data_IF_702795357577
#
_entry.id   IF_702795357577
#
_cell.length_a   1.000
_cell.length_b   1.000
_cell.length_c   1.000
_cell.angle_alpha   90.00
_cell.angle_beta   90.00
_cell.angle_gamma   90.00
#
_symmetry.space_group_name_H-M   'P 1'
#
loop_
_entity.id
_entity.type
_entity.pdbx_description
1 polymer ?
2 non-polymer ?
3 non-polymer ?
4 non-polymer ?
5 water ?
#
# COMPACT_ATOMS: atom_id res chain seq x y z
N UNK A 3 -12.50 21.01 -9.78
CA UNK A 3 -11.55 19.90 -10.02
C UNK A 3 -11.64 18.82 -8.92
N UNK A 4 -11.40 17.55 -9.26
CA UNK A 4 -11.55 16.50 -8.21
C UNK A 4 -10.32 16.32 -7.32
N UNK A 5 -10.55 15.76 -6.14
CA UNK A 5 -9.52 15.60 -5.13
C UNK A 5 -9.32 14.10 -4.86
N UNK A 6 -8.07 13.67 -4.83
CA UNK A 6 -7.70 12.30 -4.43
C UNK A 6 -7.07 12.32 -3.04
N UNK A 7 -7.51 11.39 -2.16
CA UNK A 7 -7.01 11.30 -0.81
C UNK A 7 -6.66 9.83 -0.57
N UNK A 8 -5.58 9.56 0.17
CA UNK A 8 -5.25 8.17 0.50
C UNK A 8 -4.59 8.11 1.85
N UNK A 9 -4.74 6.99 2.56
CA UNK A 9 -3.92 6.90 3.74
C UNK A 9 -2.44 6.63 3.36
N UNK A 10 -1.56 6.82 4.36
CA UNK A 10 -0.12 6.87 4.10
C UNK A 10 0.45 5.50 3.73
N UNK A 11 -0.36 4.44 3.87
CA UNK A 11 0.07 3.14 3.32
C UNK A 11 0.27 3.16 1.81
N UNK A 12 -0.12 4.22 1.12
CA UNK A 12 0.11 4.26 -0.32
C UNK A 12 1.55 4.65 -0.66
N UNK A 13 2.33 5.04 0.34
CA UNK A 13 3.77 5.34 0.27
C UNK A 13 4.11 6.66 -0.45
N UNK A 14 3.14 7.40 -1.00
CA UNK A 14 3.44 8.59 -1.77
C UNK A 14 2.80 9.80 -1.13
N UNK A 15 3.34 10.98 -1.45
CA UNK A 15 2.88 12.25 -0.88
C UNK A 15 2.38 13.21 -1.94
N UNK A 16 2.63 12.95 -3.21
CA UNK A 16 2.09 13.75 -4.28
C UNK A 16 1.83 12.87 -5.48
N UNK A 17 0.97 13.37 -6.35
CA UNK A 17 0.59 12.76 -7.60
C UNK A 17 0.69 13.89 -8.62
N UNK A 18 1.73 13.85 -9.46
CA UNK A 18 2.02 15.05 -10.23
C UNK A 18 0.88 15.32 -11.20
N UNK A 19 0.38 16.56 -11.15
CA UNK A 19 -0.72 16.97 -11.98
C UNK A 19 -2.08 16.83 -11.33
N UNK A 20 -2.15 16.27 -10.14
CA UNK A 20 -3.40 15.99 -9.43
C UNK A 20 -3.43 16.71 -8.10
N UNK A 21 -4.64 16.97 -7.62
CA UNK A 21 -4.83 17.39 -6.25
C UNK A 21 -4.84 16.11 -5.43
N UNK A 22 -3.91 15.97 -4.48
CA UNK A 22 -3.74 14.72 -3.76
C UNK A 22 -3.27 15.00 -2.37
N UNK A 23 -3.84 14.33 -1.39
CA UNK A 23 -3.35 14.47 -0.02
C UNK A 23 -3.23 13.10 0.63
N UNK A 24 -2.09 12.81 1.24
CA UNK A 24 -1.93 11.58 2.05
C UNK A 24 -2.26 11.86 3.51
N UNK A 25 -2.88 10.89 4.16
CA UNK A 25 -3.31 11.02 5.55
C UNK A 25 -2.52 10.04 6.41
N UNK A 26 -1.73 10.52 7.35
CA UNK A 26 -0.76 9.66 8.03
C UNK A 26 -1.39 8.67 8.98
N UNK A 27 -0.91 7.42 8.92
CA UNK A 27 -1.05 6.52 10.06
C UNK A 27 0.09 6.76 11.05
N UNK A 28 0.01 6.11 12.21
CA UNK A 28 0.96 6.30 13.30
C UNK A 28 1.45 4.96 13.82
N UNK A 29 2.78 4.84 13.97
CA UNK A 29 3.43 3.67 14.55
C UNK A 29 3.91 4.12 15.92
N UNK A 30 3.71 3.29 16.94
CA UNK A 30 4.15 3.72 18.27
C UNK A 30 4.77 2.57 19.07
N UNK A 31 5.74 2.93 19.90
CA UNK A 31 6.21 2.07 20.99
C UNK A 31 5.58 2.57 22.31
N UNK A 32 5.96 1.99 23.45
CA UNK A 32 5.50 2.60 24.70
C UNK A 32 6.21 3.94 24.98
N UNK A 33 7.29 4.24 24.26
CA UNK A 33 8.10 5.43 24.45
C UNK A 33 7.99 6.50 23.35
N UNK A 34 7.74 6.16 22.08
CA UNK A 34 7.75 7.17 21.02
C UNK A 34 6.61 6.90 20.04
N UNK A 35 6.08 7.99 19.44
CA UNK A 35 5.06 7.97 18.37
C UNK A 35 5.71 8.41 17.07
N UNK A 36 5.59 7.61 16.04
CA UNK A 36 6.14 7.94 14.73
C UNK A 36 4.96 8.18 13.81
N UNK A 37 4.82 9.40 13.36
CA UNK A 37 3.75 9.76 12.45
C UNK A 37 4.25 9.62 11.00
N UNK A 38 3.52 8.87 10.16
CA UNK A 38 3.98 8.57 8.80
C UNK A 38 3.69 9.74 7.87
N UNK A 39 4.45 10.83 8.06
CA UNK A 39 4.23 12.04 7.27
C UNK A 39 5.56 12.47 6.65
N UNK A 40 5.62 13.72 6.15
CA UNK A 40 6.87 14.22 5.55
C UNK A 40 8.08 14.27 6.49
N UNK A 41 7.83 14.42 7.80
CA UNK A 41 8.89 14.57 8.79
C UNK A 41 9.53 13.25 9.22
N UNK A 42 9.02 12.10 8.78
CA UNK A 42 9.46 10.85 9.37
C UNK A 42 10.83 10.41 8.83
N UNK A 43 11.71 10.05 9.77
CA UNK A 43 13.04 9.46 9.49
C UNK A 43 12.88 7.95 9.64
N UNK A 44 12.64 7.29 8.51
CA UNK A 44 12.27 5.88 8.59
C UNK A 44 13.47 5.04 8.97
N UNK A 45 14.64 5.38 8.41
CA UNK A 45 15.87 4.67 8.76
C UNK A 45 16.07 4.69 10.27
N UNK A 46 15.86 5.84 10.90
CA UNK A 46 15.99 5.92 12.36
C UNK A 46 14.91 5.11 13.06
N UNK A 47 13.67 5.15 12.57
CA UNK A 47 12.63 4.32 13.18
C UNK A 47 12.96 2.84 13.12
N UNK A 48 13.42 2.39 11.94
CA UNK A 48 13.74 0.98 11.80
C UNK A 48 14.90 0.59 12.70
N UNK A 49 15.90 1.47 12.82
CA UNK A 49 16.97 1.26 13.79
C UNK A 49 16.41 1.11 15.21
N UNK A 50 15.51 2.03 15.61
CA UNK A 50 14.94 1.95 16.96
C UNK A 50 14.20 0.63 17.14
N UNK A 51 13.39 0.23 16.15
CA UNK A 51 12.53 -0.93 16.36
C UNK A 51 13.33 -2.20 16.43
N UNK A 52 14.41 -2.26 15.66
CA UNK A 52 15.28 -3.44 15.61
C UNK A 52 15.81 -3.82 16.99
N UNK A 53 16.18 -2.84 17.81
CA UNK A 53 16.69 -3.11 19.15
C UNK A 53 15.63 -2.90 20.25
N UNK A 54 14.41 -2.54 19.90
CA UNK A 54 13.35 -2.32 20.89
C UNK A 54 12.77 -3.66 21.28
N UNK A 55 12.81 -4.00 22.55
CA UNK A 55 12.35 -5.34 22.89
C UNK A 55 10.87 -5.39 23.22
N UNK A 56 10.23 -4.24 23.41
CA UNK A 56 8.82 -4.20 23.71
C UNK A 56 7.91 -4.32 22.49
N UNK A 57 6.61 -4.33 22.78
CA UNK A 57 5.57 -4.35 21.74
C UNK A 57 5.56 -3.03 20.99
N UNK A 58 5.15 -3.08 19.71
CA UNK A 58 4.93 -1.86 18.97
C UNK A 58 3.58 -2.01 18.27
N UNK A 59 3.01 -0.85 17.91
CA UNK A 59 1.60 -0.78 17.50
C UNK A 59 1.46 0.16 16.31
N UNK A 60 0.36 0.00 15.54
CA UNK A 60 -0.03 1.01 14.59
C UNK A 60 -1.47 1.47 14.87
N UNK A 61 -1.79 2.64 14.33
CA UNK A 61 -3.12 3.22 14.49
C UNK A 61 -3.58 3.87 13.21
N UNK A 62 -4.88 3.79 12.93
CA UNK A 62 -5.43 4.46 11.73
C UNK A 62 -5.56 5.97 11.99
N UNK A 63 -5.80 6.80 10.96
CA UNK A 63 -5.90 8.25 11.21
C UNK A 63 -7.17 8.61 11.97
N UNK A 64 -7.12 9.74 12.68
CA UNK A 64 -8.32 10.24 13.33
C UNK A 64 -9.28 10.88 12.35
N UNK A 65 -10.57 10.88 12.72
CA UNK A 65 -11.60 11.47 11.86
C UNK A 65 -11.19 12.89 11.47
N UNK A 66 -10.55 13.62 12.40
CA UNK A 66 -10.16 15.00 12.13
C UNK A 66 -9.07 15.10 11.08
N UNK A 67 -8.12 14.17 11.06
CA UNK A 67 -7.09 14.20 10.03
C UNK A 67 -7.69 13.94 8.66
N UNK A 68 -8.69 13.05 8.58
CA UNK A 68 -9.38 12.88 7.31
C UNK A 68 -10.09 14.15 6.91
N UNK A 69 -10.81 14.78 7.84
CA UNK A 69 -11.55 15.98 7.46
C UNK A 69 -10.61 17.07 6.97
N UNK A 70 -9.47 17.24 7.63
CA UNK A 70 -8.51 18.21 7.14
C UNK A 70 -8.05 17.86 5.73
N UNK A 71 -7.86 16.57 5.44
CA UNK A 71 -7.41 16.20 4.10
C UNK A 71 -8.48 16.40 3.04
N UNK A 72 -9.76 16.24 3.40
CA UNK A 72 -10.81 16.44 2.39
C UNK A 72 -10.88 17.91 1.97
N UNK A 73 -10.49 18.82 2.88
CA UNK A 73 -10.51 20.24 2.61
C UNK A 73 -11.92 20.72 2.43
N UNK A 74 -12.19 21.34 1.28
CA UNK A 74 -13.54 21.79 1.00
C UNK A 74 -13.99 21.40 -0.40
N UNK A 75 -13.43 20.34 -0.94
CA UNK A 75 -13.76 19.99 -2.30
C UNK A 75 -15.05 19.19 -2.38
N UNK A 76 -15.70 19.28 -3.53
CA UNK A 76 -17.01 18.67 -3.67
C UNK A 76 -16.99 17.33 -4.39
N UNK A 77 -15.86 16.90 -4.95
CA UNK A 77 -15.77 15.56 -5.54
C UNK A 77 -14.46 14.94 -5.04
N UNK A 78 -14.56 13.87 -4.25
CA UNK A 78 -13.40 13.29 -3.59
C UNK A 78 -13.41 11.78 -3.75
N UNK A 79 -12.26 11.20 -4.10
CA UNK A 79 -12.06 9.76 -4.04
C UNK A 79 -11.05 9.53 -2.93
N UNK A 80 -11.37 8.59 -2.02
CA UNK A 80 -10.49 8.28 -0.90
C UNK A 80 -10.07 6.83 -1.06
N UNK A 81 -8.76 6.54 -1.09
CA UNK A 81 -8.31 5.16 -1.22
C UNK A 81 -7.72 4.72 0.11
N UNK A 82 -8.17 3.56 0.64
CA UNK A 82 -7.66 3.13 1.94
C UNK A 82 -7.00 1.75 1.85
N UNK A 83 -6.12 1.49 2.81
CA UNK A 83 -5.59 0.13 2.97
C UNK A 83 -6.76 -0.84 3.28
N UNK A 84 -6.55 -2.11 2.98
CA UNK A 84 -7.57 -3.14 3.09
C UNK A 84 -8.37 -3.07 4.39
N UNK A 85 -9.70 -3.09 4.23
CA UNK A 85 -10.57 -3.22 5.39
C UNK A 85 -10.42 -4.58 6.05
N UNK A 86 -9.79 -5.53 5.35
CA UNK A 86 -9.59 -6.83 5.95
C UNK A 86 -8.44 -6.89 6.95
N UNK A 87 -7.58 -5.88 7.00
CA UNK A 87 -6.46 -5.88 7.96
C UNK A 87 -6.31 -4.61 8.80
N UNK A 88 -7.28 -3.70 8.75
CA UNK A 88 -7.10 -2.39 9.39
C UNK A 88 -8.45 -1.70 9.54
N UNK A 89 -8.59 -0.90 10.61
CA UNK A 89 -9.70 0.01 10.83
C UNK A 89 -9.67 1.30 10.00
N UNK A 90 -8.71 1.44 9.10
CA UNK A 90 -8.59 2.65 8.29
C UNK A 90 -9.83 2.91 7.45
N UNK A 91 -10.31 1.90 6.74
CA UNK A 91 -11.53 2.07 5.92
C UNK A 91 -12.70 2.61 6.77
N UNK A 92 -12.93 2.02 7.94
CA UNK A 92 -14.02 2.50 8.78
C UNK A 92 -13.80 3.94 9.24
N UNK A 93 -12.55 4.30 9.56
CA UNK A 93 -12.31 5.69 9.97
C UNK A 93 -12.59 6.67 8.81
N UNK A 94 -12.23 6.28 7.59
CA UNK A 94 -12.55 7.13 6.44
C UNK A 94 -14.06 7.23 6.22
N UNK A 95 -14.77 6.09 6.39
CA UNK A 95 -16.23 6.12 6.23
C UNK A 95 -16.85 6.99 7.30
N UNK A 96 -16.29 6.95 8.52
CA UNK A 96 -16.83 7.81 9.57
C UNK A 96 -16.59 9.29 9.25
N UNK A 97 -15.43 9.60 8.69
CA UNK A 97 -15.16 10.99 8.35
C UNK A 97 -16.02 11.43 7.17
N UNK A 98 -16.25 10.53 6.20
CA UNK A 98 -17.14 10.85 5.08
C UNK A 98 -18.53 11.21 5.61
N UNK A 99 -18.98 10.48 6.62
CA UNK A 99 -20.30 10.73 7.21
C UNK A 99 -20.40 12.16 7.73
N UNK A 100 -19.40 12.59 8.50
CA UNK A 100 -19.37 13.97 9.00
C UNK A 100 -19.26 14.97 7.85
N UNK A 101 -18.41 14.67 6.87
CA UNK A 101 -18.19 15.62 5.76
C UNK A 101 -19.47 15.86 4.99
N UNK A 102 -20.21 14.80 4.71
CA UNK A 102 -21.44 14.94 3.95
C UNK A 102 -22.51 15.68 4.76
N UNK A 103 -22.41 15.68 6.08
CA UNK A 103 -23.30 16.53 6.88
C UNK A 103 -22.84 17.97 6.95
N UNK A 104 -21.65 18.27 6.40
CA UNK A 104 -21.10 19.63 6.37
C UNK A 104 -20.98 20.22 4.96
N UNK A 105 -21.16 19.43 3.89
CA UNK A 105 -20.95 19.87 2.52
C UNK A 105 -22.08 19.33 1.67
N UNK A 106 -23.10 20.15 1.42
CA UNK A 106 -24.34 19.66 0.80
C UNK A 106 -24.19 19.25 -0.66
N UNK A 107 -23.23 19.76 -1.39
CA UNK A 107 -23.13 19.30 -2.76
C UNK A 107 -22.09 18.17 -2.92
N UNK A 108 -21.48 17.72 -1.83
CA UNK A 108 -20.28 16.90 -1.95
C UNK A 108 -20.65 15.48 -2.37
N UNK A 109 -19.73 14.86 -3.13
CA UNK A 109 -19.74 13.44 -3.48
C UNK A 109 -18.40 12.89 -3.03
N UNK A 110 -18.42 11.83 -2.21
CA UNK A 110 -17.21 11.25 -1.65
C UNK A 110 -17.33 9.75 -1.81
N UNK A 111 -16.37 9.14 -2.49
CA UNK A 111 -16.36 7.69 -2.63
C UNK A 111 -15.17 7.22 -1.82
N UNK A 112 -15.38 6.32 -0.86
CA UNK A 112 -14.25 5.67 -0.16
C UNK A 112 -14.03 4.30 -0.82
N UNK A 113 -12.79 4.03 -1.27
CA UNK A 113 -12.40 2.80 -1.96
C UNK A 113 -11.58 1.96 -0.99
N UNK A 114 -12.13 0.83 -0.56
CA UNK A 114 -11.34 -0.19 0.11
C UNK A 114 -10.44 -0.84 -0.95
N UNK A 115 -9.13 -0.56 -0.91
CA UNK A 115 -8.26 -1.11 -1.95
C UNK A 115 -8.19 -2.62 -1.89
N UNK A 116 -8.63 -3.24 -0.78
CA UNK A 116 -8.39 -4.66 -0.54
C UNK A 116 -6.90 -4.99 -0.59
N UNK A 117 -6.06 -4.01 -0.37
CA UNK A 117 -4.62 -4.28 -0.48
C UNK A 117 -3.83 -3.18 0.25
N UNK A 118 -2.65 -2.81 -0.28
CA UNK A 118 -1.78 -1.84 0.38
C UNK A 118 -0.76 -1.35 -0.65
N UNK A 119 -0.01 -0.31 -0.27
CA UNK A 119 1.18 0.10 -0.97
C UNK A 119 0.99 0.25 -2.47
N UNK A 120 1.76 -0.51 -3.28
CA UNK A 120 1.76 -0.20 -4.71
C UNK A 120 0.43 -0.48 -5.38
N UNK A 121 -0.43 -1.31 -4.78
CA UNK A 121 -1.75 -1.51 -5.38
C UNK A 121 -2.63 -0.28 -5.14
N UNK A 122 -2.50 0.34 -3.98
CA UNK A 122 -3.14 1.66 -3.70
C UNK A 122 -2.62 2.70 -4.70
N UNK A 123 -1.30 2.66 -4.94
CA UNK A 123 -0.75 3.61 -5.92
C UNK A 123 -1.31 3.40 -7.31
N UNK A 124 -1.43 2.15 -7.77
CA UNK A 124 -1.99 1.87 -9.10
C UNK A 124 -3.45 2.34 -9.20
N UNK A 125 -4.22 2.12 -8.16
CA UNK A 125 -5.59 2.64 -8.11
C UNK A 125 -5.59 4.17 -8.23
N UNK A 126 -4.79 4.83 -7.41
CA UNK A 126 -4.73 6.29 -7.46
C UNK A 126 -4.31 6.77 -8.86
N UNK A 127 -3.36 6.09 -9.48
CA UNK A 127 -2.97 6.56 -10.82
C UNK A 127 -4.06 6.32 -11.85
N UNK A 128 -4.85 5.28 -11.68
CA UNK A 128 -5.94 5.08 -12.62
C UNK A 128 -7.05 6.11 -12.42
N UNK A 129 -7.34 6.48 -11.17
CA UNK A 129 -8.28 7.57 -10.93
C UNK A 129 -7.76 8.84 -11.62
N UNK A 130 -6.47 9.12 -11.45
CA UNK A 130 -5.91 10.31 -12.08
C UNK A 130 -6.06 10.24 -13.59
N UNK A 131 -5.79 9.08 -14.18
CA UNK A 131 -5.89 8.98 -15.63
C UNK A 131 -7.33 9.19 -16.12
N UNK A 132 -8.30 8.63 -15.40
CA UNK A 132 -9.70 8.83 -15.82
C UNK A 132 -10.13 10.28 -15.63
N UNK A 133 -9.68 10.93 -14.56
CA UNK A 133 -9.98 12.34 -14.38
C UNK A 133 -9.39 13.15 -15.52
N UNK A 134 -8.15 12.85 -15.90
CA UNK A 134 -7.52 13.60 -17.01
C UNK A 134 -8.21 13.31 -18.32
N UNK A 135 -8.80 12.13 -18.48
CA UNK A 135 -9.58 11.81 -19.67
C UNK A 135 -10.91 12.54 -19.70
N UNK A 136 -11.25 13.28 -18.65
CA UNK A 136 -12.51 14.00 -18.59
C UNK A 136 -13.71 13.15 -18.19
N UNK A 137 -13.51 11.97 -17.61
CA UNK A 137 -14.66 11.20 -17.13
C UNK A 137 -15.33 11.90 -15.95
N UNK A 138 -16.64 11.73 -15.82
CA UNK A 138 -17.35 12.34 -14.68
C UNK A 138 -17.24 11.47 -13.43
N UNK A 139 -17.56 12.08 -12.28
CA UNK A 139 -17.40 11.38 -11.00
C UNK A 139 -18.13 10.04 -11.01
N UNK A 140 -19.38 10.04 -11.50
CA UNK A 140 -20.17 8.81 -11.48
C UNK A 140 -19.56 7.74 -12.38
N UNK A 141 -18.96 8.14 -13.51
CA UNK A 141 -18.34 7.15 -14.40
C UNK A 141 -17.13 6.54 -13.73
N UNK A 142 -16.36 7.38 -13.07
CA UNK A 142 -15.12 6.94 -12.43
C UNK A 142 -15.45 6.03 -11.26
N UNK A 143 -16.44 6.45 -10.45
CA UNK A 143 -16.83 5.67 -9.29
C UNK A 143 -17.25 4.26 -9.68
N UNK A 144 -17.95 4.10 -10.79
CA UNK A 144 -18.34 2.74 -11.19
C UNK A 144 -17.18 1.94 -11.76
N UNK A 145 -16.35 2.62 -12.56
CA UNK A 145 -15.35 1.96 -13.37
C UNK A 145 -14.12 1.53 -12.57
N UNK A 146 -13.79 2.25 -11.50
CA UNK A 146 -12.55 1.93 -10.79
C UNK A 146 -12.63 0.52 -10.20
N UNK A 147 -13.83 0.11 -9.73
CA UNK A 147 -13.92 -1.23 -9.11
C UNK A 147 -13.72 -2.34 -10.11
N UNK A 148 -14.16 -2.12 -11.35
CA UNK A 148 -13.89 -3.08 -12.40
C UNK A 148 -12.40 -3.15 -12.74
N UNK A 149 -11.75 -1.98 -12.81
CA UNK A 149 -10.31 -1.88 -13.05
C UNK A 149 -9.52 -2.65 -11.98
N UNK A 150 -9.94 -2.53 -10.71
CA UNK A 150 -9.24 -3.18 -9.61
C UNK A 150 -9.19 -4.71 -9.73
N UNK A 151 -10.21 -5.26 -10.36
CA UNK A 151 -10.25 -6.71 -10.54
C UNK A 151 -9.09 -7.21 -11.38
N UNK A 152 -8.53 -6.34 -12.22
CA UNK A 152 -7.41 -6.64 -13.12
C UNK A 152 -6.09 -6.12 -12.54
N UNK A 153 -5.95 -6.16 -11.20
CA UNK A 153 -4.69 -5.77 -10.54
C UNK A 153 -4.38 -6.84 -9.48
N UNK A 154 -3.09 -7.01 -9.17
CA UNK A 154 -2.65 -8.00 -8.19
C UNK A 154 -1.51 -7.40 -7.40
N UNK A 155 -1.24 -8.00 -6.23
CA UNK A 155 -0.11 -7.60 -5.40
C UNK A 155 0.66 -8.84 -4.97
N UNK A 156 1.98 -8.77 -5.02
CA UNK A 156 2.82 -9.82 -4.45
C UNK A 156 3.87 -9.18 -3.56
N UNK A 157 4.37 -9.92 -2.56
CA UNK A 157 5.36 -9.31 -1.69
C UNK A 157 6.38 -10.40 -1.36
N UNK A 158 7.54 -9.96 -0.93
CA UNK A 158 8.54 -10.87 -0.38
C UNK A 158 9.12 -10.24 0.87
N UNK A 159 8.94 -10.88 2.02
CA UNK A 159 9.29 -10.29 3.30
C UNK A 159 10.36 -11.11 3.99
N UNK A 160 11.40 -10.45 4.49
CA UNK A 160 12.49 -11.15 5.19
C UNK A 160 12.20 -11.36 6.65
N UNK A 161 11.25 -10.60 7.18
CA UNK A 161 10.81 -10.75 8.57
C UNK A 161 9.33 -10.38 8.62
N UNK A 162 8.57 -11.12 9.41
CA UNK A 162 7.13 -10.91 9.59
C UNK A 162 6.82 -10.69 11.05
N UNK A 163 7.83 -10.25 11.82
CA UNK A 163 7.68 -10.11 13.26
C UNK A 163 6.60 -9.07 13.60
N UNK A 164 6.65 -7.91 12.95
CA UNK A 164 5.67 -6.86 13.26
C UNK A 164 4.25 -7.24 12.84
N UNK A 165 4.07 -7.83 11.65
CA UNK A 165 2.78 -8.40 11.30
C UNK A 165 2.29 -9.39 12.34
N UNK A 166 3.17 -10.31 12.76
CA UNK A 166 2.74 -11.40 13.63
C UNK A 166 2.42 -10.88 15.03
N UNK A 167 3.22 -9.93 15.55
CA UNK A 167 2.93 -9.48 16.92
C UNK A 167 1.66 -8.65 16.95
N UNK A 168 1.25 -8.10 15.81
CA UNK A 168 -0.02 -7.36 15.72
C UNK A 168 -1.18 -8.21 15.21
N UNK A 169 -1.00 -9.52 15.13
CA UNK A 169 -2.08 -10.43 14.79
C UNK A 169 -2.52 -10.39 13.35
N UNK A 170 -1.64 -9.99 12.44
CA UNK A 170 -2.03 -9.80 11.05
C UNK A 170 -1.50 -10.92 10.15
N UNK A 171 -0.73 -11.85 10.70
CA UNK A 171 -0.34 -13.06 9.99
C UNK A 171 -0.19 -14.16 11.04
N UNK A 172 -0.39 -15.42 10.63
CA UNK A 172 -0.24 -16.50 11.61
C UNK A 172 1.21 -16.68 12.05
N UNK A 173 1.40 -17.18 13.27
CA UNK A 173 2.75 -17.52 13.74
C UNK A 173 3.44 -18.56 12.85
N UNK A 174 2.72 -19.59 12.37
CA UNK A 174 3.38 -20.60 11.56
C UNK A 174 3.96 -19.97 10.32
N UNK A 175 3.21 -19.04 9.72
CA UNK A 175 3.66 -18.40 8.49
C UNK A 175 4.84 -17.51 8.78
N UNK A 176 4.77 -16.74 9.88
CA UNK A 176 5.87 -15.85 10.23
C UNK A 176 7.13 -16.62 10.56
N UNK A 177 6.98 -17.83 11.10
CA UNK A 177 8.17 -18.51 11.63
C UNK A 177 9.14 -18.85 10.51
N UNK A 178 8.63 -19.04 9.30
CA UNK A 178 9.51 -19.36 8.19
C UNK A 178 10.62 -18.34 8.07
N UNK A 179 10.26 -17.06 8.22
CA UNK A 179 11.20 -15.99 7.94
C UNK A 179 12.12 -15.78 9.08
N UNK A 180 11.92 -16.51 10.20
CA UNK A 180 12.85 -16.42 11.29
C UNK A 180 14.21 -17.00 10.94
N UNK A 181 14.27 -17.86 9.92
CA UNK A 181 15.53 -18.47 9.51
C UNK A 181 16.30 -17.47 8.64
N UNK A 182 17.58 -17.29 8.93
CA UNK A 182 18.40 -16.32 8.18
C UNK A 182 18.50 -16.69 6.70
N UNK A 183 18.13 -15.74 5.82
CA UNK A 183 18.20 -15.97 4.39
C UNK A 183 16.91 -16.47 3.75
N UNK A 184 15.87 -16.71 4.55
CA UNK A 184 14.57 -17.15 4.04
C UNK A 184 13.62 -15.95 4.04
N UNK A 185 12.96 -15.73 2.90
CA UNK A 185 11.84 -14.79 2.78
C UNK A 185 10.54 -15.52 2.62
N UNK A 186 9.43 -14.89 3.01
CA UNK A 186 8.11 -15.41 2.72
C UNK A 186 7.52 -14.59 1.58
N UNK A 187 6.98 -15.29 0.58
CA UNK A 187 6.31 -14.66 -0.55
C UNK A 187 4.81 -14.66 -0.28
N UNK A 188 4.15 -13.52 -0.46
CA UNK A 188 2.72 -13.43 -0.22
C UNK A 188 1.99 -12.77 -1.38
N UNK A 189 0.65 -12.82 -1.30
CA UNK A 189 -0.18 -12.03 -2.21
C UNK A 189 -1.35 -11.47 -1.40
N UNK A 190 -1.96 -10.43 -1.94
CA UNK A 190 -3.20 -9.96 -1.31
C UNK A 190 -4.33 -10.90 -1.72
N UNK A 191 -5.04 -11.44 -0.73
CA UNK A 191 -6.10 -12.41 -1.02
C UNK A 191 -7.36 -11.71 -1.53
N UNK A 192 -8.32 -12.51 -1.99
CA UNK A 192 -9.60 -11.95 -2.37
C UNK A 192 -10.36 -11.38 -1.17
N UNK A 193 -9.94 -11.69 0.05
CA UNK A 193 -10.53 -11.09 1.24
C UNK A 193 -9.72 -9.91 1.76
N UNK A 194 -8.73 -9.44 0.98
CA UNK A 194 -7.94 -8.33 1.44
C UNK A 194 -7.10 -8.71 2.63
N UNK A 195 -6.60 -9.95 2.69
CA UNK A 195 -5.64 -10.36 3.71
C UNK A 195 -4.36 -10.86 3.05
N UNK A 196 -3.36 -11.03 3.89
CA UNK A 196 -2.06 -11.50 3.40
C UNK A 196 -2.11 -13.02 3.29
N UNK A 197 -1.98 -13.52 2.07
CA UNK A 197 -2.03 -14.93 1.78
C UNK A 197 -0.59 -15.38 1.46
N UNK A 198 -0.04 -16.25 2.29
CA UNK A 198 1.35 -16.68 2.05
C UNK A 198 1.36 -17.70 0.93
N UNK A 199 2.26 -17.53 -0.02
CA UNK A 199 2.36 -18.38 -1.18
C UNK A 199 3.46 -19.42 -0.99
N UNK A 200 4.54 -19.06 -0.34
CA UNK A 200 5.65 -19.96 -0.15
C UNK A 200 6.86 -19.24 0.40
N UNK A 201 7.88 -20.00 0.73
CA UNK A 201 9.14 -19.43 1.22
C UNK A 201 10.12 -19.34 0.06
N UNK A 202 11.23 -18.66 0.31
CA UNK A 202 12.15 -18.53 -0.78
C UNK A 202 13.54 -18.22 -0.24
N UNK A 203 14.58 -18.94 -0.72
CA UNK A 203 15.97 -18.68 -0.31
C UNK A 203 16.74 -17.89 -1.40
N UNK A 204 16.81 -16.59 -1.25
CA UNK A 204 17.70 -15.76 -2.03
C UNK A 204 17.00 -15.08 -3.19
N UNK A 205 17.65 -14.01 -3.70
CA UNK A 205 17.05 -13.17 -4.72
C UNK A 205 16.78 -13.92 -6.03
N UNK A 206 17.73 -14.71 -6.51
CA UNK A 206 17.49 -15.34 -7.79
C UNK A 206 16.30 -16.27 -7.73
N UNK A 207 16.15 -17.04 -6.65
CA UNK A 207 14.97 -17.92 -6.58
C UNK A 207 13.66 -17.11 -6.49
N UNK A 208 13.67 -15.99 -5.77
CA UNK A 208 12.49 -15.09 -5.81
C UNK A 208 12.13 -14.66 -7.22
N UNK A 209 13.13 -14.25 -8.00
CA UNK A 209 12.82 -13.78 -9.35
C UNK A 209 12.11 -14.86 -10.16
N UNK A 210 12.56 -16.12 -10.03
CA UNK A 210 11.92 -17.21 -10.77
C UNK A 210 10.51 -17.48 -10.26
N UNK A 211 10.33 -17.47 -8.95
CA UNK A 211 8.97 -17.67 -8.42
C UNK A 211 8.05 -16.54 -8.85
N UNK A 212 8.54 -15.28 -8.79
CA UNK A 212 7.69 -14.16 -9.20
C UNK A 212 7.31 -14.28 -10.66
N UNK A 213 8.24 -14.72 -11.51
CA UNK A 213 7.88 -14.81 -12.91
C UNK A 213 6.78 -15.83 -13.11
N UNK A 214 6.84 -16.96 -12.38
CA UNK A 214 5.76 -17.94 -12.51
C UNK A 214 4.43 -17.38 -11.99
N UNK A 215 4.47 -16.66 -10.86
CA UNK A 215 3.24 -16.11 -10.29
C UNK A 215 2.62 -15.06 -11.22
N UNK A 216 3.46 -14.22 -11.83
CA UNK A 216 2.94 -13.21 -12.73
C UNK A 216 2.34 -13.86 -13.97
N UNK A 217 2.99 -14.90 -14.51
CA UNK A 217 2.44 -15.62 -15.64
C UNK A 217 1.05 -16.17 -15.31
N UNK A 218 0.95 -16.89 -14.20
CA UNK A 218 -0.33 -17.43 -13.77
C UNK A 218 -1.35 -16.34 -13.50
N UNK A 219 -0.91 -15.19 -12.98
CA UNK A 219 -1.88 -14.12 -12.69
C UNK A 219 -2.41 -13.44 -13.94
N UNK A 220 -1.85 -13.72 -15.12
CA UNK A 220 -2.28 -13.02 -16.33
C UNK A 220 -1.54 -11.71 -16.59
N UNK A 221 -0.34 -11.56 -16.07
CA UNK A 221 0.46 -10.37 -16.34
C UNK A 221 0.94 -10.41 -17.77
N UNK A 222 0.83 -9.27 -18.47
CA UNK A 222 1.16 -9.16 -19.90
C UNK A 222 1.94 -7.89 -20.21
N UNK A 223 2.71 -7.39 -19.27
CA UNK A 223 3.51 -6.23 -19.53
C UNK A 223 2.90 -4.87 -19.23
N UNK A 224 1.78 -4.82 -18.51
CA UNK A 224 1.19 -3.55 -18.12
C UNK A 224 1.90 -2.86 -16.95
N UNK A 225 1.24 -1.83 -16.44
CA UNK A 225 1.81 -1.01 -15.38
C UNK A 225 2.27 -1.87 -14.20
N UNK A 226 3.44 -1.53 -13.67
CA UNK A 226 4.11 -2.27 -12.60
C UNK A 226 4.69 -1.28 -11.61
N UNK A 227 4.41 -1.46 -10.34
CA UNK A 227 4.89 -0.55 -9.31
C UNK A 227 5.53 -1.38 -8.22
N UNK A 228 6.75 -1.03 -7.82
CA UNK A 228 7.47 -1.82 -6.80
C UNK A 228 7.96 -0.86 -5.74
N UNK A 229 7.60 -1.11 -4.48
CA UNK A 229 8.21 -0.36 -3.38
C UNK A 229 9.07 -1.31 -2.54
N UNK A 230 10.08 -0.72 -1.89
CA UNK A 230 11.02 -1.51 -1.13
C UNK A 230 11.36 -0.79 0.17
N UNK A 231 11.75 -1.60 1.16
CA UNK A 231 12.17 -1.09 2.46
C UNK A 231 13.68 -1.30 2.54
N UNK A 232 14.43 -0.27 2.17
CA UNK A 232 15.91 -0.33 2.14
C UNK A 232 16.40 -1.55 1.36
N UNK A 233 15.82 -1.77 0.21
CA UNK A 233 16.27 -2.86 -0.66
C UNK A 233 16.06 -2.44 -2.10
N UNK A 234 16.66 -1.31 -2.45
CA UNK A 234 16.59 -0.87 -3.82
C UNK A 234 17.22 -1.90 -4.75
N UNK A 235 18.23 -2.63 -4.26
CA UNK A 235 18.95 -3.56 -5.10
C UNK A 235 18.01 -4.65 -5.60
N UNK A 236 17.22 -5.18 -4.68
CA UNK A 236 16.30 -6.25 -5.08
C UNK A 236 15.17 -5.73 -5.95
N UNK A 237 14.61 -4.56 -5.61
CA UNK A 237 13.54 -4.00 -6.43
C UNK A 237 14.02 -3.76 -7.86
N UNK A 238 15.26 -3.24 -8.02
CA UNK A 238 15.80 -3.03 -9.37
C UNK A 238 15.99 -4.36 -10.12
N UNK A 239 16.40 -5.42 -9.41
CA UNK A 239 16.53 -6.72 -10.10
C UNK A 239 15.18 -7.23 -10.57
N UNK A 240 14.15 -7.07 -9.72
CA UNK A 240 12.82 -7.50 -10.14
C UNK A 240 12.37 -6.69 -11.36
N UNK A 241 12.55 -5.38 -11.31
CA UNK A 241 12.12 -4.55 -12.40
C UNK A 241 12.83 -4.95 -13.70
N UNK A 242 14.12 -5.25 -13.62
CA UNK A 242 14.89 -5.67 -14.79
C UNK A 242 14.35 -6.99 -15.34
N UNK A 243 14.04 -7.94 -14.44
CA UNK A 243 13.53 -9.24 -14.85
C UNK A 243 12.23 -9.05 -15.62
N UNK A 244 11.35 -8.22 -15.07
CA UNK A 244 10.02 -8.08 -15.65
C UNK A 244 10.09 -7.37 -17.00
N UNK A 245 10.94 -6.34 -17.10
CA UNK A 245 11.10 -5.67 -18.39
C UNK A 245 11.60 -6.64 -19.44
N UNK A 246 12.53 -7.49 -19.06
CA UNK A 246 13.09 -8.46 -20.00
C UNK A 246 12.06 -9.50 -20.41
N UNK A 247 11.28 -10.02 -19.45
CA UNK A 247 10.39 -11.14 -19.72
C UNK A 247 9.07 -10.72 -20.35
N UNK A 248 8.58 -9.52 -20.07
CA UNK A 248 7.24 -9.14 -20.51
C UNK A 248 7.22 -7.92 -21.42
N UNK A 249 8.32 -7.22 -21.58
CA UNK A 249 8.30 -6.05 -22.42
C UNK A 249 7.81 -4.81 -21.72
N UNK A 250 7.70 -4.83 -20.40
CA UNK A 250 7.09 -3.71 -19.67
C UNK A 250 7.85 -2.43 -19.92
N UNK A 251 7.10 -1.33 -20.17
CA UNK A 251 7.71 -0.01 -20.19
C UNK A 251 7.26 0.88 -19.06
N UNK A 252 6.09 0.64 -18.46
CA UNK A 252 5.57 1.51 -17.42
C UNK A 252 5.89 0.91 -16.05
N UNK A 253 7.09 1.19 -15.53
CA UNK A 253 7.61 0.66 -14.28
C UNK A 253 8.06 1.82 -13.43
N UNK A 254 7.78 1.74 -12.12
CA UNK A 254 8.35 2.66 -11.14
C UNK A 254 8.79 1.84 -9.94
N UNK A 255 10.05 2.05 -9.51
CA UNK A 255 10.60 1.51 -8.26
C UNK A 255 10.78 2.67 -7.30
N UNK A 256 10.33 2.51 -6.06
CA UNK A 256 10.39 3.65 -5.13
C UNK A 256 10.39 3.16 -3.70
N UNK A 257 10.67 4.08 -2.79
CA UNK A 257 10.78 3.71 -1.39
C UNK A 257 9.41 3.56 -0.71
N UNK A 258 9.31 2.58 0.16
CA UNK A 258 8.12 2.47 1.02
C UNK A 258 8.04 3.63 2.00
N UNK A 259 6.80 3.99 2.44
CA UNK A 259 6.61 4.95 3.50
C UNK A 259 6.71 4.27 4.85
N UNK A 260 6.34 5.03 5.90
CA UNK A 260 6.51 4.55 7.26
C UNK A 260 5.68 3.30 7.57
N UNK A 261 4.41 3.31 7.21
CA UNK A 261 3.54 2.20 7.59
C UNK A 261 4.02 0.93 6.89
N UNK A 262 4.21 1.01 5.59
CA UNK A 262 4.67 -0.19 4.87
C UNK A 262 6.06 -0.62 5.35
N UNK A 263 6.93 0.32 5.67
CA UNK A 263 8.26 -0.07 6.20
C UNK A 263 8.12 -0.83 7.51
N UNK A 264 7.19 -0.42 8.35
CA UNK A 264 7.01 -1.10 9.63
C UNK A 264 6.55 -2.56 9.42
N UNK A 265 5.54 -2.77 8.57
CA UNK A 265 4.95 -4.10 8.40
C UNK A 265 5.72 -4.97 7.38
N UNK A 266 6.31 -4.37 6.35
CA UNK A 266 7.12 -5.19 5.43
C UNK A 266 8.52 -5.47 5.98
N UNK A 267 9.05 -4.60 6.82
CA UNK A 267 10.34 -4.65 7.51
C UNK A 267 11.54 -4.51 6.60
N UNK A 268 12.70 -4.22 7.19
CA UNK A 268 13.91 -4.04 6.39
C UNK A 268 14.10 -5.20 5.43
N UNK A 269 14.45 -4.88 4.17
CA UNK A 269 14.66 -5.86 3.15
C UNK A 269 13.43 -6.17 2.32
N UNK A 270 12.25 -5.76 2.80
CA UNK A 270 11.02 -6.19 2.17
C UNK A 270 10.77 -5.52 0.84
N UNK A 271 10.05 -6.25 -0.03
CA UNK A 271 9.61 -5.80 -1.35
C UNK A 271 8.09 -5.95 -1.42
N UNK A 272 7.39 -5.01 -2.05
CA UNK A 272 5.98 -5.20 -2.42
C UNK A 272 5.79 -4.75 -3.86
N UNK A 273 5.09 -5.54 -4.66
CA UNK A 273 4.88 -5.09 -6.02
C UNK A 273 3.43 -5.24 -6.41
N UNK A 274 2.97 -4.33 -7.26
CA UNK A 274 1.62 -4.50 -7.79
C UNK A 274 1.64 -4.35 -9.29
N UNK A 275 0.68 -5.00 -9.98
CA UNK A 275 0.68 -4.92 -11.45
C UNK A 275 -0.73 -4.94 -11.99
N UNK A 276 -0.91 -4.38 -13.19
CA UNK A 276 -2.13 -4.63 -13.97
C UNK A 276 -2.01 -5.97 -14.68
N UNK A 277 -3.13 -6.67 -14.76
CA UNK A 277 -3.17 -7.96 -15.45
C UNK A 277 -4.17 -7.88 -16.60
N UNK A 278 -4.16 -8.86 -17.47
CA UNK A 278 -5.11 -8.85 -18.57
C UNK A 278 -6.56 -9.02 -18.08
X LIG B 1 14.39 -14.28 6.97
X LIG C 1 16.78 -23.44 3.77
X LIG C 1 17.20 -23.14 2.61
X LIG C 1 17.04 -22.76 4.80
X LIG C 1 15.94 -24.68 3.90
X LIG D 1 -3.10 0.05 12.45
X LIG D 1 -3.73 -0.08 11.35
X LIG D 1 -5.00 -0.08 11.35
X LIG D 1 -2.88 -0.31 10.07
X LIG D 1 -2.64 -1.83 9.96
X LIG D 1 -2.03 -2.20 8.58
X LIG D 1 -1.95 -3.75 8.49
X LIG D 1 -1.51 -4.33 7.14
X LIG D 1 -0.44 -3.47 6.48
X LIG D 1 0.27 -4.22 5.32
X LIG D 1 1.62 -3.57 5.00
X LIG D 1 2.91 -5.87 4.17
X LIG D 1 2.55 -6.63 2.84
X LIG D 1 1.09 -7.15 2.96
X LIG D 1 0.34 -7.25 1.62
X LIG D 1 -1.07 -7.89 1.75
X LIG D 1 -2.16 -6.82 1.54
X LIG D 1 -3.61 -7.28 1.71
X LIG D 1 2.55 -4.36 4.02
#
# INVERSE_FOLDING_TARGET
>A
SNAMRLVADSACDIKELRGMVFKAVPLTISTDNEEFCDDGQLDIHRMLDILEKHKGRSYTACPGIDAWLEAFGDDDEIFVVTITAGMSGTYNSAMAARAVYLEEHPQAKVRVIDSKSTGPQMRIILEQLQQMIEEGKKFEEIDGAIDAYMQKTRLFCSLKSLHNLAQNGRVSKVVASAAEVLGISVIGTASSHGTLEAIGKCRGDKKLLVKLQALLDDAGYEGGKLRICHVENEALADKIADMIKQAYGTTDVCVYKAGGLCSYYAERGGIILSCETK
>B hetero
1 NA NA
>C hetero
1 ACY C O OXT CH3
>D hetero
1 X90 O19 C21 O21 C22 C23 C24 C25 C26 C27 C28 C29 C30 C31 C32 C33 C34 C35 C36 C39
#
